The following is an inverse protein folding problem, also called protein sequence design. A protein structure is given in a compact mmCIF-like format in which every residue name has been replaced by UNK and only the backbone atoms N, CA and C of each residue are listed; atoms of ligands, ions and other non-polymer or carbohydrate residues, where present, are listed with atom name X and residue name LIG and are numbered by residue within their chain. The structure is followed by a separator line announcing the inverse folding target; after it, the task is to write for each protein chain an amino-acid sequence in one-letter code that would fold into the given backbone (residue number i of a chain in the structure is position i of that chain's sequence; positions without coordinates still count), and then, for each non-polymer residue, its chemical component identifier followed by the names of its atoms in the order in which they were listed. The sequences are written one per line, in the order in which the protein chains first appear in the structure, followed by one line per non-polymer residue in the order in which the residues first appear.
data_IF_588724398587
#
_entry.id   IF_588724398587
#
_cell.length_a   1.000
_cell.length_b   1.000
_cell.length_c   1.000
_cell.angle_alpha   90.00
_cell.angle_beta   90.00
_cell.angle_gamma   90.00
#
_symmetry.space_group_name_H-M   'P 1'
#
loop_
_entity.id
_entity.type
_entity.pdbx_description
1 polymer ?
#
# COMPACT_ATOMS: atom_id res chain seq x y z
N UNK A 1 10.38 -6.01 6.47
CA UNK A 1 8.78 -7.09 6.29
C UNK A 1 7.74 -6.34 6.06
N UNK A 2 6.54 -6.37 5.92
CA UNK A 2 5.26 -5.94 5.62
C UNK A 2 4.66 -6.30 6.65
N UNK A 3 3.68 -5.14 7.28
CA UNK A 3 2.50 -5.44 8.07
C UNK A 3 2.01 -6.19 7.72
N UNK A 4 1.14 -7.36 8.21
CA UNK A 4 -0.27 -7.82 8.39
C UNK A 4 -1.36 -6.61 8.93
N UNK A 5 -2.11 -6.54 7.90
CA UNK A 5 -3.67 -5.46 8.41
C UNK A 5 -4.70 -6.33 8.75
N UNK A 6 -4.63 -6.43 9.98
CA UNK A 6 -6.18 -7.29 10.16
C UNK A 6 -6.97 -6.24 10.83
N UNK A 7 -8.60 -6.59 9.95
CA UNK A 7 -9.44 -5.29 10.27
C UNK A 7 -10.72 -6.51 10.95
N UNK A 8 -11.29 -5.77 11.96
CA UNK A 8 -12.13 -6.19 12.51
C UNK A 8 -13.53 -5.43 12.02
N UNK A 9 -14.62 -6.56 11.76
CA UNK A 9 -15.70 -5.95 10.96
C UNK A 9 -16.83 -6.84 12.24
N UNK A 10 -18.24 -5.90 12.00
CA UNK A 10 -19.39 -6.26 12.90
C UNK A 10 -20.42 -5.34 13.41
N UNK A 11 -21.66 -5.57 13.56
CA UNK A 11 -22.46 -4.67 14.03
C UNK A 11 -21.60 -3.49 15.43
N UNK A 12 -22.99 -2.18 14.75
CA UNK A 12 -22.20 -1.12 16.13
C UNK A 12 -22.64 -2.13 17.56
N UNK A 13 -21.57 -1.74 18.76
CA UNK A 13 -21.44 -2.58 19.99
C UNK A 13 -20.97 -3.68 19.73
N UNK A 14 -21.09 -4.50 18.82
CA UNK A 14 -20.44 -6.08 19.11
C UNK A 14 -19.31 -6.00 19.74
N UNK A 15 -18.58 -5.24 20.42
CA UNK A 15 -17.38 -5.50 20.84
C UNK A 15 -16.15 -5.45 20.26
N UNK A 16 -16.34 -5.21 18.78
CA UNK A 16 -14.58 -4.63 18.00
C UNK A 16 -13.16 -4.51 18.96
N UNK A 17 -13.87 -2.81 19.13
CA UNK A 17 -12.85 -1.83 19.65
C UNK A 17 -12.42 -2.53 20.89
N UNK A 18 -13.53 -2.90 22.05
CA UNK A 18 -12.93 -3.85 23.11
C UNK A 18 -11.76 -5.01 22.91
N UNK A 19 -12.55 -5.69 22.10
CA UNK A 19 -11.78 -6.97 20.94
C UNK A 19 -9.76 -6.11 21.01
N UNK A 20 -10.10 -5.36 19.82
CA UNK A 20 -8.96 -4.87 19.74
C UNK A 20 -7.92 -4.39 20.87
N UNK A 21 -8.73 -3.74 21.74
CA UNK A 21 -7.69 -3.37 22.93
C UNK A 21 -7.11 -4.69 23.56
N UNK A 22 -7.79 -5.40 24.10
CA UNK A 22 -7.49 -7.22 24.79
C UNK A 22 -6.19 -7.36 23.58
N UNK A 23 -6.55 -7.47 22.20
CA UNK A 23 -5.69 -8.17 21.57
C UNK A 23 -3.82 -7.27 21.80
N UNK A 24 -4.05 -5.69 21.84
CA UNK A 24 -3.02 -4.78 22.19
C UNK A 24 -2.76 -4.66 23.59
N UNK A 25 -3.42 -5.27 24.99
CA UNK A 25 -3.09 -5.55 26.21
C UNK A 25 -2.96 -4.03 26.80
N UNK A 26 -3.55 -2.83 26.48
CA UNK A 26 -4.33 -1.55 26.51
C UNK A 26 -5.54 -0.98 26.81
N UNK A 27 -5.88 -0.61 27.58
CA UNK A 27 -6.92 -0.17 28.37
C UNK A 27 -6.89 1.31 27.47
N UNK A 28 -6.75 1.45 26.39
CA UNK A 28 -6.75 2.74 25.11
C UNK A 28 -7.06 2.70 24.64
N UNK A 29 -8.74 2.85 24.61
CA UNK A 29 -9.12 3.83 24.03
C UNK A 29 -10.71 4.21 24.72
N UNK A 30 -10.94 5.35 25.16
CA UNK A 30 -12.27 6.02 25.63
C UNK A 30 -13.26 5.13 24.52
N UNK A 31 -13.64 4.26 25.15
CA UNK A 31 -15.33 3.58 24.82
C UNK A 31 -16.12 4.74 24.64
N UNK A 32 -16.53 5.82 24.12
CA UNK A 32 -17.30 6.85 24.10
C UNK A 32 -18.88 5.96 24.63
N UNK A 33 -19.08 5.76 25.27
CA UNK A 33 -20.37 5.19 25.33
C UNK A 33 -21.74 6.11 24.84
N UNK A 34 -21.83 7.14 24.04
CA UNK A 34 -22.42 7.94 22.47
C UNK A 34 -22.59 6.52 21.55
N UNK A 35 -23.37 5.89 20.82
CA UNK A 35 -23.32 5.01 19.78
C UNK A 35 -23.06 6.18 19.09
N UNK A 36 -22.33 6.23 17.52
CA UNK A 36 -21.82 6.52 16.45
C UNK A 36 -20.70 7.73 16.71
N UNK A 37 -19.66 7.74 17.49
CA UNK A 37 -18.77 8.66 17.82
C UNK A 37 -17.73 8.63 16.70
N UNK A 38 -17.43 7.01 16.48
CA UNK A 38 -16.42 6.92 15.71
C UNK A 38 -16.58 6.74 14.20
N UNK A 39 -16.29 7.14 13.16
CA UNK A 39 -16.26 7.69 11.69
C UNK A 39 -15.45 6.86 10.68
N UNK A 40 -14.32 7.39 11.76
CA UNK A 40 -13.33 6.83 11.17
C UNK A 40 -12.26 5.79 11.85
N UNK A 41 -11.70 4.56 10.42
CA UNK A 41 -11.03 3.49 11.07
C UNK A 41 -9.76 4.07 12.20
N UNK A 42 -10.03 3.21 13.03
CA UNK A 42 -8.65 3.46 13.94
C UNK A 42 -7.76 2.25 14.06
N UNK A 43 -6.78 2.93 13.60
CA UNK A 43 -4.86 2.33 12.96
C UNK A 43 -4.11 1.83 14.68
N UNK A 44 -4.30 0.90 15.06
CA UNK A 44 -3.12 0.45 15.84
C UNK A 44 -2.21 -0.43 15.55
N UNK A 45 -0.81 -0.50 15.96
CA UNK A 45 0.36 -1.17 15.92
C UNK A 45 0.26 -1.97 16.66
N UNK A 46 0.63 -3.10 16.56
CA UNK A 46 1.19 -4.44 17.12
C UNK A 46 2.16 -5.29 17.10
N UNK A 47 2.63 -6.14 17.73
CA UNK A 47 3.47 -7.36 17.46
C UNK A 47 3.13 -8.33 18.52
N UNK A 48 2.64 -9.16 17.44
CA UNK A 48 1.69 -10.33 17.83
C UNK A 48 2.86 -11.69 17.47
N UNK A 49 2.47 -12.78 18.61
CA UNK A 49 3.09 -14.00 18.79
C UNK A 49 2.69 -14.87 17.40
N UNK A 50 3.78 -14.91 16.91
CA UNK A 50 3.61 -15.92 15.60
C UNK A 50 3.00 -15.75 14.60
N UNK A 51 2.74 -14.07 14.57
CA UNK A 51 2.42 -13.15 13.26
C UNK A 51 3.52 -11.91 12.84
N UNK A 52 4.25 -11.54 13.97
CA UNK A 52 5.27 -10.23 13.80
C UNK A 52 4.42 -9.10 13.85
N UNK A 53 4.60 -8.11 13.09
CA UNK A 53 4.05 -7.05 13.20
C UNK A 53 2.89 -6.62 12.28
N UNK A 54 2.52 -6.21 13.45
CA UNK A 54 0.50 -6.20 12.74
C UNK A 54 -0.12 -4.55 12.49
N UNK A 55 -1.22 -4.10 11.82
CA UNK A 55 -1.74 -3.42 11.99
C UNK A 55 -3.12 -3.69 12.32
N UNK A 56 -3.71 -3.67 13.56
CA UNK A 56 -5.57 -4.00 13.86
C UNK A 56 -6.02 -2.28 13.84
N UNK A 57 -7.14 -3.12 12.83
CA UNK A 57 -7.99 -1.66 11.95
C UNK A 57 -9.22 -2.51 12.70
N UNK A 58 -9.76 -1.30 13.64
CA UNK A 58 -11.03 -1.27 14.33
C UNK A 58 -11.73 -0.26 13.42
N UNK A 59 -13.16 -0.95 12.55
CA UNK A 59 -13.95 -0.35 11.75
C UNK A 59 -15.17 0.16 12.81
N UNK A 60 -15.39 1.44 11.52
CA UNK A 60 -17.26 1.64 12.45
C UNK A 60 -18.29 0.02 11.93
N UNK A 61 -19.26 -0.01 12.60
CA UNK A 61 -20.60 -0.63 12.16
C UNK A 61 -21.24 -0.25 11.09
N UNK A 62 -21.68 -1.24 10.10
CA UNK A 62 -22.88 -0.83 9.27
C UNK A 62 -24.02 -0.78 9.52
N UNK A 63 -24.15 -0.58 10.77
CA UNK A 63 -25.76 -0.92 11.42
C UNK A 63 -26.64 0.57 11.53
N UNK A 64 -25.71 1.82 11.47
CA UNK A 64 -25.68 2.80 11.34
C UNK A 64 -26.81 3.89 10.11
N UNK A 65 -28.06 3.54 10.59
CA UNK A 65 -28.78 4.65 9.47
C UNK A 65 -29.27 5.90 9.25
N UNK A 66 -28.06 6.68 10.45
CA UNK A 66 -28.49 7.82 10.55
C UNK A 66 -27.66 8.53 9.36
N UNK A 67 -27.42 9.61 9.51
CA UNK A 67 -27.26 10.78 7.90
C UNK A 67 -25.67 10.76 7.76
N UNK A 68 -25.19 10.43 8.74
CA UNK A 68 -23.35 9.51 8.64
C UNK A 68 -23.17 8.33 7.64
N UNK A 69 -24.39 7.06 7.56
CA UNK A 69 -24.38 6.10 7.25
C UNK A 69 -23.60 5.47 6.09
N UNK A 70 -24.04 6.12 5.03
CA UNK A 70 -23.15 5.77 3.83
C UNK A 70 -21.68 6.55 3.60
N UNK A 71 -21.53 7.56 4.38
CA UNK A 71 -20.03 8.00 4.25
C UNK A 71 -19.20 6.49 5.13
N UNK A 72 -19.76 6.15 6.31
CA UNK A 72 -19.38 5.54 6.99
C UNK A 72 -18.94 4.32 6.41
N UNK A 73 -20.16 3.42 5.80
CA UNK A 73 -20.41 2.20 4.82
C UNK A 73 -18.67 2.57 3.74
N UNK A 74 -18.96 3.44 3.13
CA UNK A 74 -17.64 3.33 2.23
C UNK A 74 -16.49 3.91 2.36
N UNK A 75 -16.26 4.37 4.04
CA UNK A 75 -14.80 3.72 4.54
C UNK A 75 -14.80 2.70 5.27
N UNK A 76 -15.44 1.90 5.26
CA UNK A 76 -15.98 0.48 5.51
C UNK A 76 -15.08 -0.27 4.56
N UNK A 77 -15.87 -0.34 3.63
CA UNK A 77 -15.39 -0.51 2.31
C UNK A 77 -14.29 -0.04 1.94
N UNK A 78 -13.67 0.79 1.59
CA UNK A 78 -12.24 1.26 1.32
C UNK A 78 -11.13 0.42 2.04
N UNK A 79 -11.46 0.19 3.80
CA UNK A 79 -10.71 -0.97 4.45
C UNK A 79 -9.91 -1.85 4.21
N UNK A 80 -11.62 -2.87 3.42
CA UNK A 80 -11.14 -3.93 2.35
C UNK A 80 -10.00 -4.27 1.58
N UNK A 81 -9.79 -3.16 0.79
CA UNK A 81 -8.89 -3.00 0.10
C UNK A 81 -7.54 -3.32 0.75
N UNK A 82 -7.34 -2.66 2.08
CA UNK A 82 -6.41 -2.82 2.76
C UNK A 82 -6.11 -4.19 3.54
N UNK A 83 -7.04 -4.76 3.55
CA UNK A 83 -7.38 -6.24 4.90
C UNK A 83 -6.47 -7.30 4.14
N UNK A 84 -6.26 -7.67 4.77
CA UNK A 84 -4.91 -9.18 4.76
C UNK A 84 -5.81 -10.47 5.35
N UNK A 85 -6.19 -10.14 7.03
CA UNK A 85 -7.34 -10.66 7.65
C UNK A 85 -8.38 -10.37 7.75
N UNK A 86 -9.64 -10.52 8.05
CA UNK A 86 -10.56 -9.94 8.13
C UNK A 86 -10.98 -10.78 9.88
N UNK A 87 -11.66 -9.98 10.87
CA UNK A 87 -12.19 -10.64 11.89
C UNK A 87 -13.52 -10.36 11.77
N UNK A 88 -14.50 -11.22 11.66
CA UNK A 88 -16.07 -11.13 11.84
C UNK A 88 -16.52 -10.87 13.50
N UNK A 89 -16.90 -9.93 14.25
CA UNK A 89 -16.96 -10.26 15.23
C UNK A 89 -18.59 -10.13 15.97
N UNK A 90 -19.07 -11.16 16.45
CA UNK A 90 -20.49 -11.16 16.75
C UNK A 90 -20.30 -11.00 18.28
N UNK A 91 -21.46 -10.02 18.36
CA UNK A 91 -21.99 -9.95 20.18
C UNK A 91 -22.76 -10.70 20.75
N UNK A 92 -23.25 -11.16 21.76
CA UNK A 92 -23.70 -11.94 22.65
C UNK A 92 -25.43 -12.91 22.50
N UNK A 93 -26.34 -11.94 21.62
CA UNK A 93 -27.45 -12.06 20.45
C UNK A 93 -27.28 -12.84 19.45
N UNK A 94 -26.16 -12.99 19.09
CA UNK A 94 -25.86 -14.15 17.74
C UNK A 94 -25.70 -15.84 18.04
N UNK A 95 -25.25 -16.18 19.45
CA UNK A 95 -24.95 -17.23 19.92
C UNK A 95 -26.37 -18.07 20.35
N UNK A 96 -27.41 -17.61 20.22
CA UNK A 96 -28.37 -19.14 20.51
C UNK A 96 -29.23 -19.36 19.11
N UNK A 97 -28.89 -19.26 17.47
CA UNK A 97 -29.17 -20.02 16.64
C UNK A 97 -28.70 -20.95 16.32
N UNK A 98 -29.28 -22.11 16.76
CA UNK A 98 -29.13 -23.32 16.57
C UNK A 98 -27.85 -24.52 15.70
N UNK A 99 -27.48 -25.29 16.39
CA UNK A 99 -26.06 -25.84 15.85
C UNK A 99 -25.98 -26.28 14.34
N UNK A 100 -27.14 -26.90 13.66
CA UNK A 100 -27.31 -27.59 12.55
C UNK A 100 -27.73 -26.58 11.17
N UNK A 101 -27.59 -25.44 11.05
CA UNK A 101 -28.04 -24.56 9.45
C UNK A 101 -26.11 -24.40 9.54
N UNK A 102 -25.95 -24.69 8.10
CA UNK A 102 -24.48 -24.42 7.51
C UNK A 102 -24.62 -22.67 7.46
N UNK A 103 -23.65 -22.09 8.37
CA UNK A 103 -23.70 -21.06 9.03
C UNK A 103 -24.01 -19.63 7.80
N UNK A 104 -25.40 -19.40 7.55
CA UNK A 104 -25.92 -18.45 6.85
C UNK A 104 -25.50 -17.28 7.78
N UNK A 105 -24.83 -16.17 7.64
CA UNK A 105 -24.88 -15.07 8.37
C UNK A 105 -26.41 -14.40 8.04
N UNK A 106 -26.86 -14.27 9.81
CA UNK A 106 -28.41 -13.96 9.74
C UNK A 106 -27.69 -12.29 9.24
N UNK A 107 -28.62 -11.49 8.50
CA UNK A 107 -28.64 -10.06 8.15
C UNK A 107 -28.46 -9.95 9.75
N UNK A 108 -28.28 -8.39 10.35
CA UNK A 108 -28.67 -7.83 11.85
C UNK A 108 -30.17 -7.18 11.07
N UNK A 109 -30.99 -7.04 11.92
CA UNK A 109 -32.38 -6.84 11.73
C UNK A 109 -32.54 -5.17 11.09
N UNK A 110 -31.52 -4.83 12.11
CA UNK A 110 -31.41 -3.06 11.19
C UNK A 110 -30.89 -2.38 9.60
N UNK A 111 -30.05 -3.64 9.54
CA UNK A 111 -29.27 -3.61 7.85
C UNK A 111 -30.53 -3.60 6.83
N UNK A 112 -30.76 -2.13 6.04
CA UNK A 112 -31.30 -2.34 5.19
C UNK A 112 -31.17 -3.21 3.85
N UNK A 113 -32.47 -3.93 2.91
CA UNK A 113 -32.24 -5.08 2.97
C UNK A 113 -30.99 -5.35 1.90
N UNK A 114 -30.87 -4.12 1.00
CA UNK A 114 -30.06 -3.94 0.02
C UNK A 114 -28.59 -4.07 0.47
N UNK A 115 -27.92 -3.53 1.59
CA UNK A 115 -26.45 -4.00 2.41
C UNK A 115 -26.34 -4.70 2.43
N UNK A 116 -24.85 -5.22 1.89
CA UNK A 116 -24.66 -6.86 2.12
C UNK A 116 -23.75 -7.17 3.76
N UNK A 117 -23.86 -7.73 3.89
CA UNK A 117 -23.55 -8.13 5.16
C UNK A 117 -21.76 -8.62 5.51
N UNK A 118 -20.97 -8.27 6.22
CA UNK A 118 -19.65 -7.89 5.89
C UNK A 118 -19.19 -9.33 5.85
N UNK A 119 -19.54 -10.47 5.98
CA UNK A 119 -18.82 -11.92 5.42
C UNK A 119 -19.22 -11.72 3.96
N UNK A 120 -20.60 -11.21 3.30
CA UNK A 120 -20.86 -11.50 2.24
C UNK A 120 -19.43 -10.01 0.96
N UNK A 121 -19.08 -9.05 2.16
CA UNK A 121 -18.58 -8.13 1.41
C UNK A 121 -16.95 -8.84 1.93
N UNK A 122 -16.60 -9.34 2.42
CA UNK A 122 -15.38 -10.03 2.98
C UNK A 122 -15.19 -11.12 1.88
N UNK A 123 -15.98 -11.86 1.83
CA UNK A 123 -16.19 -12.60 0.89
C UNK A 123 -15.96 -12.06 -0.42
N UNK A 124 -16.78 -11.72 -1.09
CA UNK A 124 -16.04 -10.73 -2.07
C UNK A 124 -15.38 -10.72 -2.93
N UNK A 125 -14.65 -9.77 -1.43
CA UNK A 125 -13.11 -9.15 -1.88
C UNK A 125 -11.90 -10.41 -1.48
N UNK A 126 -12.48 -11.43 -1.68
CA UNK A 126 -11.55 -12.55 -1.45
C UNK A 126 -10.22 -12.56 -0.28
N UNK A 127 -11.23 -12.02 1.06
CA UNK A 127 -10.11 -11.63 1.98
C UNK A 127 -10.30 -13.12 3.25
N UNK A 128 -9.20 -13.87 3.54
CA UNK A 128 -9.46 -14.83 4.74
C UNK A 128 -10.10 -14.45 5.45
N UNK A 129 -10.97 -15.16 6.53
CA UNK A 129 -11.70 -14.50 7.46
C UNK A 129 -12.12 -15.71 8.92
N UNK A 130 -11.66 -15.02 10.31
CA UNK A 130 -12.53 -15.72 11.29
C UNK A 130 -13.16 -15.53 11.89
N UNK A 131 -13.73 -16.29 12.44
CA UNK A 131 -15.24 -15.53 13.37
C UNK A 131 -14.53 -15.44 14.81
N UNK A 132 -15.18 -14.50 15.79
CA UNK A 132 -14.74 -14.33 17.05
C UNK A 132 -16.44 -13.82 17.52
N UNK A 133 -16.35 -14.80 18.83
CA UNK A 133 -18.19 -14.12 19.24
C UNK A 133 -17.25 -14.09 20.79
N UNK A 134 -18.01 -13.20 21.00
CA UNK A 134 -17.75 -12.02 22.85
C UNK A 134 -17.90 -13.13 23.49
N UNK A 135 -16.50 -13.34 24.19
CA UNK A 135 -16.20 -14.62 25.44
C UNK A 135 -15.46 -15.29 24.83
N UNK A 136 -14.98 -15.45 23.44
CA UNK A 136 -13.97 -16.52 23.00
C UNK A 136 -12.56 -16.09 23.24
N UNK A 137 -12.01 -16.94 23.55
CA UNK A 137 -10.45 -16.87 24.03
C UNK A 137 -9.70 -15.80 22.79
N UNK A 138 -8.62 -15.35 23.15
CA UNK A 138 -7.85 -13.96 22.44
C UNK A 138 -6.63 -14.76 22.17
N UNK A 139 -6.17 -15.55 22.60
CA UNK A 139 -5.14 -16.43 22.49
C UNK A 139 -5.59 -17.38 21.28
N UNK A 140 -6.71 -18.17 21.00
CA UNK A 140 -6.94 -19.12 20.73
C UNK A 140 -7.81 -18.64 18.75
N UNK A 141 -7.89 -17.13 19.05
CA UNK A 141 -8.22 -16.15 17.88
C UNK A 141 -7.24 -15.86 17.25
N UNK A 142 -5.81 -15.64 17.65
CA UNK A 142 -4.63 -15.38 17.32
C UNK A 142 -4.12 -16.65 16.56
N UNK A 143 -4.55 -17.88 16.78
CA UNK A 143 -3.61 -18.90 16.42
C UNK A 143 -4.61 -18.87 14.93
N UNK A 144 -5.97 -18.63 15.25
CA UNK A 144 -7.10 -19.20 13.69
C UNK A 144 -6.55 -18.22 13.00
N UNK A 145 -6.34 -16.30 13.16
CA UNK A 145 -5.72 -15.16 12.54
C UNK A 145 -4.30 -15.91 11.82
N UNK A 146 -3.57 -16.42 12.32
CA UNK A 146 -2.11 -17.56 12.15
C UNK A 146 -2.19 -18.39 10.99
N UNK A 147 -3.42 -19.51 11.35
CA UNK A 147 -3.45 -19.95 10.05
C UNK A 147 -4.38 -19.56 8.86
N UNK A 148 -4.62 -18.32 8.85
CA UNK A 148 -5.57 -18.46 7.43
C UNK A 148 -4.77 -17.13 6.81
N UNK A 149 -3.64 -16.36 7.50
CA UNK A 149 -2.79 -15.29 7.25
C UNK A 149 -2.30 -15.48 5.83
N UNK A 150 -2.33 -14.91 5.15
CA UNK A 150 -1.31 -14.92 3.90
C UNK A 150 0.16 -15.46 3.99
N UNK A 151 0.51 -16.60 3.91
CA UNK A 151 2.11 -16.64 3.92
C UNK A 151 2.44 -16.03 2.43
N UNK A 152 2.75 -14.36 3.06
CA UNK A 152 3.40 -14.38 1.55
C UNK A 152 4.69 -14.83 1.17
N UNK A 153 5.21 -15.73 0.21
CA UNK A 153 6.37 -15.80 0.09
C UNK A 153 7.44 -14.94 -0.01
N UNK A 154 8.32 -15.00 0.85
CA UNK A 154 9.27 -13.52 0.85
C UNK A 154 9.44 -12.71 -0.39
N UNK A 155 9.04 -11.81 -0.97
CA UNK A 155 9.40 -11.31 -2.25
C UNK A 155 10.04 -10.12 -1.72
N UNK A 156 11.33 -10.55 -2.30
CA UNK A 156 12.45 -9.96 -2.33
C UNK A 156 12.26 -8.03 -3.03
N UNK A 157 12.62 -7.57 -2.74
CA UNK A 157 12.08 -5.64 -3.13
C UNK A 157 13.09 -5.74 -4.19
N UNK A 158 14.61 -6.18 -4.06
CA UNK A 158 15.63 -6.80 -5.52
C UNK A 158 15.03 -7.36 -6.43
N UNK A 159 14.18 -8.50 -5.74
CA UNK A 159 13.76 -9.43 -6.91
C UNK A 159 14.74 -10.22 -7.45
N UNK A 160 14.55 -10.50 -8.90
CA UNK A 160 16.25 -11.26 -9.44
C UNK A 160 17.50 -10.82 -9.75
N UNK A 161 17.33 -9.22 -9.28
CA UNK A 161 18.10 -8.44 -9.43
C UNK A 161 19.71 -8.58 -8.89
N UNK A 162 19.89 -9.37 -7.82
CA UNK A 162 21.09 -9.72 -7.28
C UNK A 162 21.30 -10.81 -6.57
N UNK A 163 22.12 -11.41 -6.14
CA UNK A 163 22.48 -12.48 -5.53
C UNK A 163 23.21 -12.39 -4.37
N UNK A 164 23.54 -13.34 -3.73
CA UNK A 164 25.12 -13.27 -2.64
C UNK A 164 26.44 -12.75 -3.38
N UNK A 165 26.81 -11.70 -2.99
CA UNK A 165 28.27 -11.31 -3.31
C UNK A 165 28.42 -10.41 -4.32
N UNK A 166 27.18 -9.81 -4.63
CA UNK A 166 27.16 -8.79 -5.45
C UNK A 166 27.31 -7.59 -4.84
N UNK A 167 27.60 -6.84 -5.71
CA UNK A 167 27.98 -5.29 -5.22
C UNK A 167 26.84 -4.39 -5.54
N UNK A 168 26.72 -3.38 -4.88
CA UNK A 168 24.98 -2.66 -5.20
C UNK A 168 25.72 -1.68 -4.57
N UNK A 169 25.48 -0.60 -5.35
CA UNK A 169 25.42 0.98 -5.23
C UNK A 169 24.42 1.55 -4.77
N UNK A 170 24.40 2.32 -3.45
CA UNK A 170 23.13 2.69 -3.58
C UNK A 170 23.09 4.51 -3.98
N UNK A 171 22.66 4.77 -4.43
CA UNK A 171 22.82 6.33 -4.91
C UNK A 171 21.64 7.10 -3.84
N UNK A 172 21.94 7.82 -2.49
CA UNK A 172 20.54 8.71 -2.22
C UNK A 172 20.79 9.96 -2.24
N UNK A 173 19.90 11.05 -2.28
CA UNK A 173 19.83 12.26 -2.65
C UNK A 173 19.61 12.61 -1.20
N UNK A 174 20.04 13.87 -0.39
CA UNK A 174 19.43 14.19 0.15
C UNK A 174 18.57 15.49 -0.10
N UNK A 175 17.27 15.56 0.41
CA UNK A 175 16.26 16.52 -0.47
C UNK A 175 15.19 16.76 0.87
N UNK A 176 13.99 17.64 0.82
CA UNK A 176 12.88 17.73 1.89
C UNK A 176 12.50 16.12 2.01
N UNK A 177 12.06 15.50 1.21
CA UNK A 177 11.82 13.98 1.48
C UNK A 177 12.79 13.31 2.38
N UNK A 178 14.03 12.94 2.17
CA UNK A 178 15.24 12.20 2.85
C UNK A 178 16.04 13.46 3.49
N UNK A 179 15.84 14.34 4.47
CA UNK A 179 16.54 15.44 5.23
C UNK A 179 18.00 14.66 5.64
N UNK A 180 18.83 15.69 5.96
CA UNK A 180 20.37 15.33 6.56
C UNK A 180 20.25 14.47 8.00
N UNK A 181 20.55 13.47 8.30
CA UNK A 181 20.70 12.66 9.32
C UNK A 181 18.84 11.54 9.32
N UNK A 182 18.26 11.33 8.03
CA UNK A 182 17.56 10.32 8.18
C UNK A 182 17.77 9.82 6.51
N UNK A 183 16.96 8.61 6.52
CA UNK A 183 17.10 7.69 5.72
C UNK A 183 15.47 7.32 5.07
N UNK A 184 14.99 7.30 4.18
CA UNK A 184 13.62 6.89 4.11
C UNK A 184 12.95 5.53 4.41
N UNK A 185 12.05 5.03 4.50
CA UNK A 185 11.38 3.65 4.59
C UNK A 185 12.31 2.78 3.38
N UNK A 186 12.31 3.17 2.43
CA UNK A 186 12.89 2.68 1.34
C UNK A 186 13.67 2.12 0.75
N UNK A 187 14.61 3.22 1.43
CA UNK A 187 16.14 3.23 1.26
C UNK A 187 16.77 2.22 2.70
N UNK A 188 15.65 2.04 4.05
CA UNK A 188 16.59 1.23 4.89
C UNK A 188 16.18 0.39 4.48
N UNK A 189 14.85 -0.33 3.80
CA UNK A 189 14.00 -1.82 3.33
C UNK A 189 15.02 -2.55 2.63
N UNK A 190 15.79 -1.60 1.60
CA UNK A 190 16.29 -2.01 0.32
C UNK A 190 18.23 -2.42 0.99
N UNK A 191 18.60 -1.30 2.25
CA UNK A 191 19.84 -1.94 2.53
C UNK A 191 19.82 -2.87 3.49
N UNK A 192 18.82 -3.13 4.11
CA UNK A 192 18.66 -4.28 5.06
C UNK A 192 18.18 -5.36 4.33
N UNK A 193 17.55 -5.82 3.23
CA UNK A 193 17.87 -6.70 2.45
C UNK A 193 19.03 -6.88 1.54
N UNK A 194 19.56 -5.88 1.07
CA UNK A 194 20.96 -6.29 0.47
C UNK A 194 21.90 -7.49 1.49
N UNK A 195 21.88 -6.58 2.89
CA UNK A 195 22.64 -7.59 4.01
C UNK A 195 22.20 -8.30 3.82
N UNK A 196 21.23 -8.91 4.44
CA UNK A 196 20.32 -10.06 4.39
C UNK A 196 20.15 -11.39 3.19
N UNK A 197 20.42 -10.65 2.22
CA UNK A 197 20.76 -11.89 1.13
C UNK A 197 22.55 -11.81 0.53
N UNK A 198 23.38 -10.95 1.28
CA UNK A 198 25.02 -11.24 1.66
C UNK A 198 25.50 -10.44 0.16
N UNK A 199 24.87 -9.55 0.05
CA UNK A 199 25.46 -8.55 -1.05
C UNK A 199 26.26 -6.96 -0.16
N UNK A 200 26.87 -6.91 -0.98
CA UNK A 200 27.76 -5.75 -0.24
C UNK A 200 27.31 -4.62 -0.63
N UNK A 201 26.75 -3.53 -0.39
CA UNK A 201 25.82 -2.04 -0.18
C UNK A 201 26.97 -1.13 0.04
N UNK A 202 27.05 0.19 -0.64
CA UNK A 202 28.07 1.00 -0.99
C UNK A 202 26.73 2.39 -1.35
N UNK A 203 26.72 2.83 0.15
CA UNK A 203 26.21 4.12 -0.21
C UNK A 203 27.01 5.21 0.36
N UNK A 204 26.10 6.11 -0.98
CA UNK A 204 26.20 7.39 -1.92
C UNK A 204 25.61 8.44 -1.59
N UNK A 205 25.95 9.67 -1.69
CA UNK A 205 24.73 10.71 -2.62
C UNK A 205 25.17 10.73 -3.79
N UNK A 206 24.34 11.72 -4.60
CA UNK A 206 24.60 12.10 -6.04
C UNK A 206 26.32 12.78 -6.24
N UNK A 207 26.00 13.54 -5.10
CA UNK A 207 27.85 14.21 -5.19
C UNK A 207 28.92 13.48 -5.01
N UNK A 208 28.81 12.22 -4.51
CA UNK A 208 30.20 11.66 -3.78
C UNK A 208 30.20 10.02 -4.70
N UNK A 209 28.69 9.94 -6.09
CA UNK A 209 28.93 8.87 -6.80
C UNK A 209 30.39 8.60 -7.15
N UNK A 210 30.97 9.52 -7.71
CA UNK A 210 32.34 9.53 -8.87
C UNK A 210 33.11 8.59 -7.83
N UNK A 211 33.25 9.28 -6.56
CA UNK A 211 34.37 8.89 -5.68
C UNK A 211 33.72 7.56 -4.91
N UNK A 212 32.73 7.28 -4.92
CA UNK A 212 32.25 5.32 -4.57
C UNK A 212 32.37 4.40 -6.10
N UNK A 213 32.13 5.03 -6.79
CA UNK A 213 32.53 3.92 -8.28
C UNK A 213 34.29 4.30 -8.37
N UNK A 214 34.81 4.92 -8.15
CA UNK A 214 36.43 4.85 -8.14
C UNK A 214 36.85 3.92 -7.04
N UNK A 215 35.79 3.48 -5.99
CA UNK A 215 36.65 2.81 -5.02
C UNK A 215 36.47 1.35 -5.16
N UNK A 216 35.62 0.89 -6.07
CA UNK A 216 35.34 -0.40 -6.30
C UNK A 216 36.50 -0.68 -7.64
N UNK A 217 36.59 -2.29 -6.95
CA UNK A 217 37.54 -2.90 -7.87
C UNK A 217 36.91 -3.38 -9.50
N UNK A 218 36.03 -3.13 -9.50
CA UNK A 218 35.28 -3.25 -10.86
C UNK A 218 33.86 -2.19 -10.70
N UNK A 219 33.31 -2.47 -12.00
CA UNK A 219 31.87 -2.48 -12.03
C UNK A 219 30.79 -2.88 -11.24
N UNK A 220 29.63 -1.77 -10.48
CA UNK A 220 28.84 -2.71 -9.28
C UNK A 220 27.85 -3.59 -10.07
N UNK A 221 27.11 -4.81 -9.87
CA UNK A 221 26.43 -5.55 -10.34
C UNK A 221 24.76 -4.95 -10.21
N UNK A 222 24.81 -3.86 -9.62
CA UNK A 222 23.57 -3.25 -9.66
C UNK A 222 23.57 -1.35 -8.95
N UNK A 223 23.26 -0.87 -9.35
CA UNK A 223 22.91 0.74 -9.11
C UNK A 223 21.33 1.32 -8.89
N UNK A 224 21.26 1.41 -7.66
CA UNK A 224 20.26 1.75 -7.10
C UNK A 224 19.62 3.27 -6.57
N UNK A 225 18.90 3.68 -7.13
CA UNK A 225 18.84 5.43 -6.89
C UNK A 225 17.18 6.03 -6.81
N UNK A 226 17.22 6.77 -6.39
CA UNK A 226 15.70 7.81 -5.84
C UNK A 226 15.56 8.42 -7.61
N UNK A 227 14.36 8.11 -7.74
CA UNK A 227 13.49 8.92 -9.09
C UNK A 227 14.23 9.90 -9.81
N UNK A 228 14.11 10.42 -8.45
CA UNK A 228 14.01 12.38 -8.76
C UNK A 228 15.78 12.65 -9.04
N UNK A 229 16.98 11.42 -9.09
CA UNK A 229 17.84 11.53 -9.49
C UNK A 229 18.43 10.75 -10.65
N UNK A 230 17.36 10.04 -10.81
CA UNK A 230 17.76 8.72 -12.12
C UNK A 230 18.60 9.27 -13.47
N UNK A 231 18.00 10.40 -14.21
CA UNK A 231 18.46 11.11 -15.29
C UNK A 231 19.95 11.46 -15.17
N UNK A 232 20.33 12.09 -13.82
CA UNK A 232 21.75 12.58 -13.39
C UNK A 232 22.73 11.34 -13.53
N UNK A 233 22.46 10.08 -12.46
CA UNK A 233 22.83 9.37 -12.29
C UNK A 233 23.28 8.16 -13.49
N UNK A 234 21.76 8.28 -14.20
CA UNK A 234 22.55 7.60 -15.62
C UNK A 234 23.33 8.12 -16.68
N UNK A 235 23.40 9.21 -16.51
CA UNK A 235 24.65 9.90 -16.89
C UNK A 235 26.21 9.79 -16.52
N UNK A 236 26.04 9.88 -15.52
CA UNK A 236 27.06 9.78 -14.37
C UNK A 236 27.81 7.72 -14.38
N UNK A 237 27.11 7.13 -14.65
CA UNK A 237 27.59 5.85 -14.80
C UNK A 237 27.57 5.36 -16.13
N UNK A 238 28.74 4.22 -16.62
CA UNK A 238 28.66 3.53 -17.32
C UNK A 238 27.56 2.80 -17.91
N UNK A 239 27.60 2.99 -19.48
CA UNK A 239 26.23 2.01 -19.56
C UNK A 239 25.70 0.55 -19.40
N UNK A 240 27.00 -0.76 -19.26
CA UNK A 240 26.86 -1.33 -18.74
C UNK A 240 26.27 -1.91 -17.78
N UNK A 241 26.39 -0.90 -16.66
CA UNK A 241 25.67 -0.96 -15.29
C UNK A 241 24.42 -1.00 -15.22
N UNK A 242 24.09 -2.12 -14.55
CA UNK A 242 22.56 -2.26 -14.65
C UNK A 242 21.91 -1.21 -13.35
N UNK A 243 20.80 -0.21 -13.34
CA UNK A 243 20.25 0.71 -13.04
C UNK A 243 18.92 0.40 -12.52
N UNK A 244 18.67 0.92 -11.21
CA UNK A 244 16.77 0.78 -11.02
C UNK A 244 16.74 2.08 -10.22
N UNK A 245 15.78 1.65 -9.25
CA UNK A 245 15.19 3.22 -8.41
C UNK A 245 14.28 2.35 -7.33
N UNK A 246 13.99 2.83 -5.94
CA UNK A 246 13.66 2.68 -4.92
C UNK A 246 12.19 2.17 -5.28
N UNK A 247 11.79 3.28 -5.74
CA UNK A 247 10.28 3.04 -6.65
C UNK A 247 10.20 2.31 -7.34
N UNK A 248 10.87 2.09 -8.40
CA UNK A 248 10.70 0.64 -9.43
C UNK A 248 10.93 -0.75 -8.54
N UNK A 249 11.53 -0.63 -7.91
CA UNK A 249 11.94 -1.73 -6.60
C UNK A 249 10.26 -2.34 -5.83
N UNK A 250 10.09 -1.64 -4.84
CA UNK A 250 8.23 -0.79 -4.42
C UNK A 250 7.53 -1.45 -5.44
N UNK A 251 7.35 -0.88 -6.55
CA UNK A 251 6.51 -1.45 -7.20
C UNK A 251 6.27 -2.65 -7.97
N UNK A 252 7.39 -3.00 -8.16
CA UNK A 252 7.57 -4.72 -8.40
C UNK A 252 7.32 -5.51 -6.96
N UNK A 253 7.62 -5.08 -6.37
CA UNK A 253 7.43 -5.77 -4.68
C UNK A 253 6.05 -5.83 -4.25
N UNK A 254 5.17 -4.61 -4.10
CA UNK A 254 3.90 -4.34 -3.61
C UNK A 254 3.08 -4.55 -4.76
N UNK A 255 3.63 -4.26 -6.48
CA UNK A 255 2.04 -4.50 -7.27
C UNK A 255 2.43 -5.50 -8.42
N UNK A 256 2.55 -4.89 -9.63
CA UNK A 256 2.84 -5.56 -11.00
C UNK A 256 3.53 -4.76 -11.57
N UNK A 257 4.73 -4.69 -11.72
CA UNK A 257 5.93 -4.27 -12.50
C UNK A 257 5.11 -3.77 -14.35
N UNK A 258 4.88 -5.11 -14.97
CA UNK A 258 4.51 -5.23 -15.84
C UNK A 258 3.65 -4.55 -16.48
N UNK A 259 2.23 -4.66 -15.28
CA UNK A 259 1.29 -3.71 -15.71
C UNK A 259 1.87 -2.16 -15.70
N UNK A 260 2.45 -1.69 -14.51
CA UNK A 260 2.90 -0.28 -14.25
C UNK A 260 3.61 -0.16 -15.72
N UNK A 261 4.84 -0.52 -16.04
CA UNK A 261 5.43 -0.26 -17.53
C UNK A 261 4.28 -0.24 -18.58
N UNK A 262 3.24 -1.16 -18.82
CA UNK A 262 2.63 -0.85 -19.82
C UNK A 262 1.33 0.43 -20.26
N UNK A 263 1.28 0.68 -18.58
CA UNK A 263 0.65 1.60 -17.76
C UNK A 263 1.61 3.25 -18.47
N UNK A 264 2.26 3.32 -17.84
CA UNK A 264 3.03 4.21 -18.85
C UNK A 264 3.16 4.88 -20.38
N UNK A 265 3.42 3.57 -21.09
CA UNK A 265 2.98 3.74 -22.33
C UNK A 265 2.27 4.48 -22.46
N UNK A 266 0.34 4.52 -21.94
CA UNK A 266 -0.36 5.27 -22.21
C UNK A 266 -0.01 6.84 -22.37
N UNK A 267 1.14 7.34 -21.66
CA UNK A 267 1.12 8.79 -21.63
C UNK A 267 1.25 8.76 -22.95
N UNK A 268 1.75 8.39 -23.90
CA UNK A 268 2.40 8.55 -25.04
C UNK A 268 0.97 9.20 -25.87
N UNK A 269 -0.45 8.78 -25.66
CA UNK A 269 -1.50 8.81 -26.06
C UNK A 269 -2.31 9.91 -25.15
N UNK A 270 -2.00 10.67 -24.12
CA UNK A 270 -2.59 11.50 -23.81
C UNK A 270 -2.46 13.24 -24.70
N UNK A 271 -3.75 13.46 -24.28
CA UNK A 271 -3.74 14.91 -24.86
C UNK A 271 -3.67 15.64 -24.11
N UNK A 272 -3.75 16.94 -24.37
CA UNK A 272 -4.33 18.46 -24.11
C UNK A 272 -6.11 18.04 -23.44
N UNK A 273 -6.50 18.22 -22.48
CA UNK A 273 -7.71 17.98 -21.78
C UNK A 273 -7.90 16.77 -21.17
N UNK A 274 -6.91 16.29 -21.16
CA UNK A 274 -6.99 14.90 -20.50
C UNK A 274 -6.95 14.69 -19.27
N UNK A 275 -7.84 13.51 -18.70
CA UNK A 275 -7.85 13.66 -17.27
C UNK A 275 -6.71 12.42 -16.27
N UNK A 276 -6.08 13.12 -15.62
CA UNK A 276 -5.26 11.97 -14.99
C UNK A 276 -5.25 11.88 -13.35
N UNK A 277 -5.47 11.05 -12.62
CA UNK A 277 -5.77 10.63 -11.63
C UNK A 277 -4.18 10.35 -10.89
N UNK A 278 -3.76 11.29 -10.05
CA UNK A 278 -2.68 10.74 -9.09
C UNK A 278 -3.20 10.33 -7.66
N UNK A 279 -2.40 8.81 -7.29
CA UNK A 279 -3.29 7.94 -6.41
C UNK A 279 -2.63 7.95 -4.84
N UNK A 280 -2.34 8.56 -4.11
CA UNK A 280 -1.24 8.52 -3.10
C UNK A 280 -2.09 7.43 -1.75
N UNK A 281 -1.27 6.36 -1.54
CA UNK A 281 -1.25 5.65 -0.51
C UNK A 281 -2.01 5.59 0.51
N UNK A 282 -0.79 7.18 0.82
CA UNK A 282 -0.87 7.78 2.25
C UNK A 282 -1.12 9.28 2.18
N UNK A 283 -1.49 10.02 3.14
CA UNK A 283 -1.87 11.40 3.44
C UNK A 283 -0.85 11.74 4.43
N UNK A 284 -0.34 12.97 3.32
CA UNK A 284 1.26 13.95 3.94
C UNK A 284 0.80 15.15 3.76
N UNK A 285 1.27 16.30 4.61
CA UNK A 285 1.13 17.24 3.88
C UNK A 285 2.56 17.60 3.21
N UNK A 286 1.62 18.06 1.62
CA UNK A 286 2.51 18.78 0.49
C UNK A 286 3.57 19.51 0.83
N UNK A 287 4.50 19.25 0.63
CA UNK A 287 5.95 20.24 0.21
C UNK A 287 6.20 20.72 -1.36
N UNK A 288 6.84 21.92 -1.66
CA UNK A 288 7.13 22.48 -2.49
C UNK A 288 7.95 21.34 -3.51
N UNK A 289 8.56 20.76 -2.90
CA UNK A 289 9.46 19.35 -4.21
C UNK A 289 8.44 18.01 -4.11
N UNK A 290 7.85 18.23 -3.87
CA UNK A 290 6.15 16.73 -4.12
C UNK A 290 6.25 16.64 -5.03
N UNK A 291 6.80 15.03 -4.91
CA UNK A 291 7.03 14.31 -6.42
C UNK A 291 5.52 14.29 -7.43
N UNK A 292 4.63 13.59 -6.58
CA UNK A 292 2.80 13.70 -6.92
C UNK A 292 2.38 14.89 -7.48
N UNK A 293 2.70 15.76 -6.65
CA UNK A 293 1.78 16.98 -6.71
C UNK A 293 2.50 18.25 -7.75
N UNK A 294 3.66 18.34 -7.86
CA UNK A 294 4.02 19.49 -7.96
C UNK A 294 5.12 18.73 -9.30
N UNK A 295 5.91 17.49 -9.31
CA UNK A 295 7.10 17.32 -10.07
C UNK A 295 6.11 16.30 -11.40
N UNK A 296 5.47 15.39 -11.24
CA UNK A 296 4.78 14.93 -11.94
C UNK A 296 3.93 15.54 -12.69
N UNK A 297 3.08 16.57 -12.39
CA UNK A 297 2.44 17.15 -13.43
C UNK A 297 2.86 17.85 -14.20
N UNK A 298 4.06 18.26 -13.89
CA UNK A 298 4.97 19.74 -14.39
C UNK A 298 5.32 19.16 -15.64
N UNK A 299 5.85 17.81 -15.43
CA UNK A 299 6.55 16.82 -16.71
C UNK A 299 5.77 16.68 -17.65
N UNK A 300 4.25 16.41 -16.99
CA UNK A 300 3.29 15.64 -17.83
C UNK A 300 2.99 17.09 -18.48
N UNK A 301 2.89 17.86 -18.06
CA UNK A 301 2.06 19.69 -18.97
C UNK A 301 3.09 19.77 -19.52
N UNK A 302 4.61 19.55 -19.02
CA UNK A 302 5.96 20.11 -20.20
C UNK A 302 5.47 19.33 -21.38
N UNK A 303 5.26 17.70 -21.65
CA UNK A 303 5.67 16.97 -22.86
C UNK A 303 3.63 16.93 -23.35
N UNK A 304 3.05 17.33 -22.87
CA UNK A 304 1.49 17.51 -23.09
C UNK A 304 0.66 18.49 -23.66
N UNK A 305 1.17 19.56 -22.95
CA UNK A 305 -0.10 20.70 -22.77
C UNK A 305 -0.84 20.82 -21.94
N UNK A 306 -1.58 21.18 -21.48
CA UNK A 306 -2.53 21.53 -20.57
C UNK A 306 -3.13 20.57 -20.00
N UNK A 307 -3.40 19.99 -18.73
CA UNK A 307 -4.12 19.00 -18.53
C UNK A 307 -4.89 18.65 -17.19
N UNK A 308 -6.02 17.82 -17.02
CA UNK A 308 -6.42 17.80 -15.23
C UNK A 308 -5.47 17.08 -14.81
N UNK A 309 -5.37 16.93 -13.56
CA UNK A 309 -4.51 16.43 -12.78
C UNK A 309 -5.25 16.69 -11.01
N UNK A 310 -6.51 15.25 -11.23
CA UNK A 310 -6.57 15.14 -9.59
C UNK A 310 -5.85 14.37 -8.76
N UNK A 311 -5.77 14.83 -7.53
CA UNK A 311 -5.52 14.09 -6.27
C UNK A 311 -6.15 13.22 -5.42
N UNK A 312 -6.20 11.88 -5.49
CA UNK A 312 -6.86 11.12 -4.22
C UNK A 312 -5.64 10.73 -3.29
N UNK A 313 -5.68 10.82 -2.06
CA UNK A 313 -5.11 10.26 -1.25
C UNK A 313 -5.84 9.10 0.26
N UNK A 314 -4.99 8.36 0.37
CA UNK A 314 -5.40 7.59 1.19
C UNK A 314 -6.41 6.64 1.15
N UNK A 315 -7.50 6.83 1.72
CA UNK A 315 -9.10 6.53 1.78
C UNK A 315 -10.00 6.62 0.48
N UNK A 316 -9.18 7.83 -0.30
CA UNK A 316 -10.35 8.99 -1.02
C UNK A 316 -10.10 8.39 -2.45
N UNK A 317 -9.58 6.50 -2.80
CA UNK A 317 -9.59 6.35 -3.90
C UNK A 317 -10.56 6.53 -4.74
N UNK A 318 -11.19 7.02 -6.03
CA UNK A 318 -12.80 6.82 -6.56
C UNK A 318 -13.12 5.78 -7.18
N UNK A 319 -14.49 5.41 -6.48
CA UNK A 319 -14.95 3.81 -6.94
C UNK A 319 -14.93 4.06 -8.91
N UNK A 320 -15.80 5.70 -8.98
CA UNK A 320 -15.61 5.65 -10.90
C UNK A 320 -14.29 5.92 -11.50
N UNK A 321 -14.08 5.25 -12.07
CA UNK A 321 -12.64 5.78 -12.35
C UNK A 321 -12.88 5.98 -14.13
N UNK A 322 -13.90 5.95 -14.95
CA UNK A 322 -14.35 6.19 -15.90
C UNK A 322 -13.74 7.30 -16.39
N UNK A 323 -13.60 8.91 -15.70
CA UNK A 323 -13.10 9.64 -16.21
C UNK A 323 -11.70 10.26 -16.64
N UNK A 324 -11.18 9.24 -16.14
CA UNK A 324 -9.51 9.19 -16.04
C UNK A 324 -9.19 8.65 -17.05
N UNK A 325 -7.97 9.55 -17.90
CA UNK A 325 -7.10 8.08 -19.18
C UNK A 325 -6.10 7.82 -18.43
N UNK A 326 -5.86 7.98 -17.06
CA UNK A 326 -4.77 7.08 -16.69
C UNK A 326 -4.29 7.50 -14.85
N UNK A 327 -3.94 6.03 -14.77
CA UNK A 327 -3.61 6.75 -13.15
C UNK A 327 -2.14 6.13 -12.80
N UNK A 328 -1.70 7.33 -11.72
CA UNK A 328 -0.20 7.43 -11.60
C UNK A 328 -0.55 7.20 -9.95
N UNK A 329 -0.23 5.64 -9.74
CA UNK A 329 0.23 5.67 -8.14
C UNK A 329 1.13 6.11 -7.83
N UNK A 330 1.51 6.42 -6.26
CA UNK A 330 2.26 6.25 -5.63
C UNK A 330 3.68 5.25 -5.36
N UNK A 331 4.25 5.11 -4.46
CA UNK A 331 5.12 4.18 -4.51
C UNK A 331 5.40 3.22 -3.24
N UNK A 332 3.87 3.54 -2.21
CA UNK A 332 2.99 3.18 -1.16
C UNK A 332 4.14 2.35 -0.40
N UNK A 333 5.06 3.56 -0.15
CA UNK A 333 6.18 3.05 0.98
C UNK A 333 5.60 2.79 2.69
N UNK A 334 4.44 3.18 2.87
CA UNK A 334 4.00 2.70 3.85
C UNK A 334 2.76 1.66 3.97
N UNK A 335 1.93 1.85 2.94
CA UNK A 335 1.01 0.65 2.52
C UNK A 335 1.29 -0.43 2.11
N UNK A 336 0.59 -1.47 2.86
CA UNK A 336 0.52 -2.82 1.99
C UNK A 336 0.21 -3.42 0.47
N UNK A 337 1.03 -4.24 -0.06
CA UNK A 337 0.77 -4.99 -1.30
C UNK A 337 -0.74 -5.09 -1.91
N UNK A 338 -1.62 -5.08 -1.04
CA UNK A 338 -3.02 -5.81 -1.15
C UNK A 338 -3.47 -4.42 -1.40
N UNK A 339 -3.10 -3.44 -1.07
CA UNK A 339 -4.09 -1.92 -1.10
C UNK A 339 -3.58 -1.52 -2.72
N UNK A 340 -2.24 -1.25 -3.14
CA UNK A 340 -1.51 -1.13 -4.58
C UNK A 340 -2.39 -2.45 -5.48
N UNK A 341 -2.44 -3.81 -4.83
CA UNK A 341 -2.89 -4.72 -5.98
C UNK A 341 -4.50 -4.06 -6.44
N UNK A 342 -5.16 -4.01 -5.33
CA UNK A 342 -6.56 -3.87 -4.97
C UNK A 342 -6.78 -2.53 -6.27
N UNK A 343 -6.40 -1.48 -6.24
CA UNK A 343 -6.37 -0.13 -6.97
C UNK A 343 -5.91 -0.72 -8.48
N UNK A 344 -5.10 -1.36 -8.62
CA UNK A 344 -4.46 -1.92 -10.08
C UNK A 344 -5.58 -2.53 -10.47
N UNK A 345 -6.26 -4.07 -9.42
CA UNK A 345 -7.31 -4.50 -10.11
C UNK A 345 -8.57 -3.57 -10.48
N UNK A 346 -9.24 -2.09 -10.10
CA UNK A 346 -9.46 -1.74 -9.89
C UNK A 346 -9.71 -1.00 -11.01
N UNK A 347 -8.73 -0.13 -11.35
CA UNK A 347 -8.02 0.01 -12.55
C UNK A 347 -8.50 -0.85 -14.06
N UNK A 348 -7.52 -1.65 -13.55
CA UNK A 348 -8.14 -3.27 -14.99
C UNK A 348 -9.26 -3.61 -15.56
N UNK A 349 -10.10 -2.98 -14.22
CA UNK A 349 -11.60 -3.79 -14.34
C UNK A 349 -12.27 -2.42 -15.01
N UNK A 350 -11.96 -1.06 -14.53
CA UNK A 350 -12.81 -0.29 -15.52
C UNK A 350 -11.68 0.15 -16.58
N UNK A 351 -10.72 -0.71 -17.59
CA UNK A 351 -10.52 -0.06 -18.29
C UNK A 351 -9.03 0.87 -18.67
N UNK A 352 -8.74 1.37 -17.11
CA UNK A 352 -8.21 2.70 -17.47
C UNK A 352 -6.73 2.18 -16.76
N UNK A 353 -5.30 2.74 -18.03
CA UNK A 353 -4.07 2.21 -17.61
C UNK A 353 -3.86 2.83 -16.19
N UNK A 354 -2.86 2.68 -15.90
CA UNK A 354 -2.09 2.33 -14.28
C UNK A 354 -1.21 2.63 -14.04
N UNK A 355 -0.44 3.06 -13.77
CA UNK A 355 1.17 3.28 -13.97
C UNK A 355 1.97 3.81 -11.84
N UNK A 356 3.09 3.83 -11.77
CA UNK A 356 3.89 4.33 -10.82
C UNK A 356 4.50 5.77 -10.67
N UNK A 357 4.67 5.77 -9.56
CA UNK A 357 5.96 7.61 -10.06
C UNK A 357 7.12 7.26 -10.49
N UNK A 358 8.17 6.25 -9.66
CA UNK A 358 9.20 5.88 -10.54
C UNK A 358 9.41 5.41 -12.34
N UNK A 359 7.94 4.45 -12.50
CA UNK A 359 8.30 4.27 -14.03
C UNK A 359 7.89 5.51 -15.08
N UNK A 360 6.82 6.30 -14.42
CA UNK A 360 6.41 7.44 -15.18
C UNK A 360 7.29 8.18 -15.07
N UNK A 361 8.20 8.84 -14.20
CA UNK A 361 9.75 9.80 -14.25
C UNK A 361 10.09 9.03 -15.30
N UNK A 362 10.66 7.90 -14.88
CA UNK A 362 11.57 6.86 -15.80
C UNK A 362 10.87 7.22 -17.50
N UNK A 363 9.75 7.21 -17.99
CA UNK A 363 8.94 7.30 -19.26
C UNK A 363 9.50 8.84 -19.30
N UNK A 364 8.62 9.58 -18.47
CA UNK A 364 8.74 11.09 -19.18
C UNK A 364 10.61 11.94 -19.44
N UNK A 365 11.23 10.69 -18.78
CA UNK A 365 12.25 11.11 -19.02
C UNK A 365 13.60 10.58 -19.78
N UNK A 366 12.60 9.59 -20.45
CA UNK A 366 13.39 8.46 -21.76
C UNK A 366 13.98 7.68 -21.38
N UNK A 367 14.43 7.23 -19.94
CA UNK A 367 14.88 6.19 -19.56
C UNK A 367 14.26 5.06 -19.26
N UNK A 368 13.02 4.73 -19.45
CA UNK A 368 12.54 3.28 -19.26
C UNK A 368 13.26 2.19 -19.46
N UNK A 369 13.72 2.25 -21.50
CA UNK A 369 14.11 1.10 -21.35
C UNK A 369 15.32 0.69 -20.82
N UNK A 370 15.92 1.92 -20.10
CA UNK A 370 17.67 1.74 -19.32
C UNK A 370 17.09 0.74 -17.53
N UNK A 371 16.36 0.91 -17.41
CA UNK A 371 15.77 0.19 -16.58
C UNK A 371 16.37 -1.34 -16.29
N UNK A 372 16.52 -1.64 -15.03
CA UNK A 372 16.36 -2.73 -14.79
C UNK A 372 15.50 -3.12 -14.09
N UNK A 373 14.17 -4.02 -14.11
CA UNK A 373 13.21 -4.77 -13.05
C UNK A 373 13.35 -5.77 -12.80
N UNK A 374 12.97 -5.62 -11.22
CA UNK A 374 12.89 -6.82 -10.49
C UNK A 374 11.97 -8.05 -10.79
#
# INVERSE_FOLDING_TARGET
MERLHIAFFGATNSGKSTLVNAICGQEVSLVSAVPGTTTDPVRKLAELPGLGPCVLIDTAGLDDTGVLGAERERRTRAVLDETDVAVLVFGPEVSQASPNMGRQYQKHPNIAPDVPDFGTLVAQAGIPSVTYNRGDSVEELLKRIAAVAPHEEERFLTGSLVKAGDTVVLVMPQDSEAPKGRLILPQVQVIRELLDRGCVPHCCTPASLSAAMASLAGLPDLVITDSQVFKAVNEAIPAECPLTSFSVLLAGAKGDIHTFVEGARAIDSLKPGSRVLIAEACTHVPDTEDIGRVKIPALLRKRIGDLQVDIAAGNDFPEDLSPYSLIIHCGACVANARLVRSRIRKALLAGIPITNYGITIAHLTGILNRISLP
#
